data_IF_792788153458
#
_entry.id   IF_792788153458
#
_cell.length_a   1.000
_cell.length_b   1.000
_cell.length_c   1.000
_cell.angle_alpha   90.00
_cell.angle_beta   90.00
_cell.angle_gamma   90.00
#
_symmetry.space_group_name_H-M   'P 1'
#
loop_
_entity.id
_entity.type
_entity.pdbx_description
1 polymer ?
#
# COMPACT_ATOMS: atom_id res chain seq x y z
N UNK A 1 3.33 2.25 -17.79
CA UNK A 1 4.78 3.20 -16.67
C UNK A 1 4.10 3.98 -15.82
N UNK A 2 4.60 3.99 -14.76
CA UNK A 2 4.05 4.82 -13.56
C UNK A 2 4.21 6.16 -14.42
N UNK A 3 3.08 7.30 -13.91
CA UNK A 3 2.90 8.39 -14.53
C UNK A 3 3.69 9.49 -13.90
N UNK A 4 4.42 10.85 -14.51
CA UNK A 4 5.54 11.47 -13.93
C UNK A 4 5.41 12.45 -14.87
N UNK A 5 4.91 13.77 -13.72
CA UNK A 5 4.98 15.21 -14.16
C UNK A 5 5.26 16.27 -13.54
N UNK A 6 4.95 17.37 -13.68
CA UNK A 6 5.47 18.46 -12.55
C UNK A 6 4.18 19.32 -11.80
N UNK A 7 4.59 19.45 -11.21
CA UNK A 7 3.36 20.70 -9.98
C UNK A 7 3.38 21.94 -11.22
N UNK A 8 2.66 22.86 -10.88
CA UNK A 8 2.32 23.74 -12.07
C UNK A 8 1.15 24.92 -11.20
N UNK A 9 0.55 24.39 -10.59
CA UNK A 9 0.14 25.38 -9.42
C UNK A 9 -0.14 24.33 -8.33
N UNK A 10 -0.40 25.27 -6.99
CA UNK A 10 -0.80 24.73 -5.83
C UNK A 10 -1.57 26.09 -5.53
N UNK A 11 -2.84 25.25 -4.52
CA UNK A 11 -4.06 25.96 -3.64
C UNK A 11 -4.72 25.29 -2.89
N UNK A 12 -4.04 25.74 -1.45
CA UNK A 12 -4.81 24.73 -0.11
C UNK A 12 -4.30 23.08 -0.45
N UNK A 13 -5.41 22.11 -0.16
CA UNK A 13 -4.63 20.80 -0.85
C UNK A 13 -4.62 20.42 -1.84
N UNK A 14 -5.76 21.17 -2.93
CA UNK A 14 -5.08 21.36 -3.97
C UNK A 14 -3.83 21.35 -5.20
N UNK A 15 -3.32 20.38 -6.00
CA UNK A 15 -2.43 20.81 -6.76
C UNK A 15 -2.68 20.31 -8.46
N UNK A 16 -1.97 20.80 -9.04
CA UNK A 16 -2.26 20.70 -10.76
C UNK A 16 -0.80 20.80 -11.18
N UNK A 17 -0.56 19.12 -11.94
CA UNK A 17 0.72 18.74 -12.58
C UNK A 17 0.43 18.36 -13.90
N UNK A 18 1.14 18.76 -14.94
CA UNK A 18 0.97 18.66 -16.04
C UNK A 18 1.91 17.34 -16.67
N UNK A 19 2.21 16.48 -17.85
CA UNK A 19 2.77 15.75 -18.05
C UNK A 19 2.25 14.37 -17.54
N UNK A 20 1.14 14.33 -17.21
CA UNK A 20 0.39 13.36 -16.09
C UNK A 20 -0.51 12.66 -17.45
N UNK A 21 -0.37 12.38 -18.70
CA UNK A 21 -1.44 11.77 -19.39
C UNK A 21 -1.52 10.00 -19.11
N UNK A 22 -0.36 9.41 -18.70
CA UNK A 22 -0.89 7.87 -17.95
C UNK A 22 -1.18 7.89 -16.99
N UNK A 23 -1.91 8.84 -16.35
CA UNK A 23 -2.15 8.38 -14.78
C UNK A 23 -4.05 8.18 -15.04
N UNK A 24 -4.14 7.51 -13.86
CA UNK A 24 -5.44 7.18 -13.63
C UNK A 24 -6.40 8.38 -12.91
N UNK A 25 -7.37 7.87 -13.06
CA UNK A 25 -8.44 8.66 -11.76
C UNK A 25 -8.60 7.82 -10.50
N UNK A 26 -8.23 8.75 -9.71
CA UNK A 26 -8.14 8.20 -7.91
C UNK A 26 -6.90 7.46 -7.87
N UNK A 27 -6.14 7.57 -9.12
CA UNK A 27 -4.16 7.16 -8.88
C UNK A 27 -3.49 7.74 -7.19
N UNK A 28 -3.06 7.39 -6.31
CA UNK A 28 -2.27 7.49 -6.19
C UNK A 28 -0.87 8.13 -6.38
N UNK A 29 -0.60 9.17 -5.83
CA UNK A 29 0.46 10.05 -6.50
C UNK A 29 1.23 10.12 -5.26
N UNK A 30 2.97 10.43 -5.68
CA UNK A 30 3.60 11.24 -4.86
C UNK A 30 4.14 12.81 -5.44
N UNK A 31 3.95 13.63 -4.16
CA UNK A 31 3.78 14.55 -4.78
C UNK A 31 5.59 15.35 -3.97
N UNK A 32 6.10 16.43 -5.39
CA UNK A 32 6.56 17.36 -4.43
C UNK A 32 7.87 16.27 -4.12
N UNK A 33 9.45 17.23 -3.76
CA UNK A 33 10.31 16.88 -3.31
C UNK A 33 9.88 16.02 -1.81
N UNK A 34 8.79 16.35 -0.97
CA UNK A 34 8.67 16.69 0.14
C UNK A 34 8.02 15.34 0.43
N UNK A 35 7.50 14.56 -1.02
CA UNK A 35 7.34 13.10 -1.37
C UNK A 35 5.58 12.87 0.02
N UNK A 36 4.66 14.24 -0.69
CA UNK A 36 3.80 13.85 0.05
C UNK A 36 2.81 13.05 -0.94
N UNK A 37 1.70 12.31 -0.49
CA UNK A 37 0.65 11.45 -0.62
C UNK A 37 -0.67 12.15 -1.07
N UNK A 38 -0.87 12.16 -2.22
CA UNK A 38 -2.20 12.29 -2.59
C UNK A 38 -3.13 11.57 -3.77
N UNK A 39 -3.92 12.05 -4.41
CA UNK A 39 -5.14 11.34 -5.33
C UNK A 39 -5.33 12.34 -6.15
N UNK A 40 -5.51 11.58 -7.62
CA UNK A 40 -5.93 12.48 -8.70
C UNK A 40 -7.33 12.38 -9.09
N UNK A 41 -8.18 13.34 -8.43
CA UNK A 41 -8.78 13.55 -8.42
C UNK A 41 -9.89 13.80 -9.63
N UNK A 42 -9.14 14.67 -10.91
CA UNK A 42 -9.67 14.93 -12.10
C UNK A 42 -8.74 14.92 -13.19
N UNK A 43 -8.73 14.39 -14.28
CA UNK A 43 -7.91 14.32 -15.61
C UNK A 43 -8.56 15.57 -16.78
N UNK A 44 -7.86 16.30 -17.46
CA UNK A 44 -7.91 17.39 -18.77
C UNK A 44 -6.69 17.12 -19.17
N UNK A 45 -6.45 15.74 -20.38
CA UNK A 45 -5.74 16.18 -21.29
C UNK A 45 -4.52 15.60 -20.51
N UNK A 46 -3.49 16.14 -20.52
CA UNK A 46 -2.10 15.55 -19.74
C UNK A 46 -1.99 16.21 -18.24
N UNK A 47 -3.11 16.83 -18.07
CA UNK A 47 -3.26 17.77 -16.77
C UNK A 47 -3.81 17.11 -15.54
N UNK A 48 -3.11 16.28 -14.45
CA UNK A 48 -4.01 15.97 -13.22
C UNK A 48 -4.19 16.77 -11.97
N UNK A 49 -5.49 17.28 -11.46
CA UNK A 49 -6.08 17.58 -10.43
C UNK A 49 -5.43 16.56 -9.52
N UNK A 50 -4.73 17.10 -8.49
CA UNK A 50 -4.41 16.01 -7.36
C UNK A 50 -4.91 16.82 -5.93
N UNK A 51 -5.59 16.08 -5.10
CA UNK A 51 -5.48 16.25 -3.58
C UNK A 51 -4.79 15.78 -2.69
N UNK A 52 -3.66 15.85 -2.41
CA UNK A 52 -2.87 16.34 -1.61
C UNK A 52 -3.59 15.81 0.46
N UNK A 53 -3.26 14.57 0.95
CA UNK A 53 -3.32 14.51 2.13
C UNK A 53 -2.42 15.15 3.45
N UNK A 54 -2.09 15.98 3.12
CA UNK A 54 -1.04 16.38 4.30
C UNK A 54 -0.84 17.82 3.55
N UNK A 55 -0.27 18.55 4.66
CA UNK A 55 -0.12 20.13 4.32
C UNK A 55 1.03 19.88 3.08
N UNK A 56 0.76 20.99 2.59
CA UNK A 56 0.68 21.64 0.66
C UNK A 56 1.71 22.43 1.36
N UNK A 57 1.97 23.38 2.08
CA UNK A 57 2.97 24.75 2.45
C UNK A 57 4.76 24.10 2.15
N UNK A 58 5.13 25.14 1.68
CA UNK A 58 6.63 25.24 0.89
C UNK A 58 6.59 24.05 -0.44
N UNK A 59 5.33 23.09 -1.15
CA UNK A 59 5.06 23.15 -2.27
C UNK A 59 5.94 24.33 -3.53
N UNK A 60 6.67 23.53 -4.53
CA UNK A 60 6.57 25.24 -5.79
C UNK A 60 6.50 24.18 -6.66
N UNK A 61 5.92 25.14 -7.80
CA UNK A 61 5.80 24.60 -9.26
C UNK A 61 7.37 24.31 -9.85
N UNK A 62 7.09 22.84 -10.55
CA UNK A 62 8.28 22.62 -11.24
C UNK A 62 8.55 21.36 -10.29
N UNK A 63 8.24 21.41 -9.49
CA UNK A 63 8.19 19.77 -8.18
C UNK A 63 7.94 18.68 -9.07
N UNK A 64 8.67 17.91 -8.93
CA UNK A 64 7.99 16.52 -9.68
C UNK A 64 6.62 15.70 -8.95
N UNK A 65 5.83 15.07 -9.73
CA UNK A 65 4.66 14.34 -9.33
C UNK A 65 4.69 13.09 -10.07
N UNK A 66 5.18 12.08 -9.07
CA UNK A 66 5.30 10.47 -9.70
C UNK A 66 3.80 9.63 -9.03
N UNK A 67 3.21 9.03 -10.28
CA UNK A 67 1.92 8.41 -9.82
C UNK A 67 2.54 6.84 -9.46
N UNK A 68 2.00 6.19 -8.53
CA UNK A 68 2.03 4.88 -8.04
C UNK A 68 1.52 3.72 -9.20
N UNK A 69 0.52 4.00 -10.34
CA UNK A 69 -0.15 3.32 -11.05
C UNK A 69 -1.18 2.59 -10.51
N UNK A 70 -1.68 3.05 -9.12
CA UNK A 70 -2.75 2.14 -8.44
C UNK A 70 -3.25 3.15 -7.39
N UNK A 71 -4.44 2.83 -7.23
CA UNK A 71 -5.55 3.65 -6.28
C UNK A 71 -4.89 3.43 -5.10
N UNK A 72 -5.14 4.53 -3.99
CA UNK A 72 -4.92 4.09 -2.83
C UNK A 72 -5.47 2.80 -1.87
N UNK A 73 -4.43 1.91 -1.40
CA UNK A 73 -4.86 0.89 -1.24
C UNK A 73 -4.41 0.24 0.18
N UNK A 74 -4.32 -0.36 1.08
CA UNK A 74 -4.02 -0.69 2.27
C UNK A 74 -3.52 -2.49 1.96
N UNK A 75 -2.59 -2.32 2.55
CA UNK A 75 -1.77 -3.80 3.25
C UNK A 75 -2.92 -4.57 4.62
N UNK A 76 -3.01 -5.56 3.87
CA UNK A 76 -4.00 -6.15 4.86
C UNK A 76 -2.96 -7.75 5.34
N UNK A 77 -2.79 -8.34 6.88
CA UNK A 77 -2.26 -9.36 6.96
C UNK A 77 -2.20 -9.73 8.30
N UNK A 78 -1.65 -10.39 8.94
CA UNK A 78 -1.12 -10.66 10.27
C UNK A 78 -0.26 -9.31 11.25
N UNK A 79 -0.09 -9.08 12.17
CA UNK A 79 -0.21 -7.40 12.76
C UNK A 79 -0.56 -6.31 12.20
N UNK A 80 -1.88 -6.70 11.72
CA UNK A 80 -2.88 -5.15 11.56
C UNK A 80 -3.22 -5.09 12.63
N UNK A 81 -3.97 -6.24 13.47
CA UNK A 81 -4.78 -6.29 14.77
C UNK A 81 -4.01 -5.07 16.09
N UNK A 82 -4.97 -4.53 16.70
CA UNK A 82 -4.20 -3.87 17.89
C UNK A 82 -3.24 -2.90 17.50
N UNK A 83 -3.25 -2.41 16.23
CA UNK A 83 -2.18 -1.25 16.02
C UNK A 83 -3.84 -0.29 15.64
N UNK A 84 -2.95 1.38 15.53
CA UNK A 84 -3.23 2.00 15.75
C UNK A 84 -3.15 3.01 14.12
N UNK A 85 -4.31 2.95 13.12
CA UNK A 85 -3.09 4.16 11.53
C UNK A 85 -4.14 5.44 11.73
N UNK A 86 -3.71 6.05 10.55
CA UNK A 86 -3.94 7.03 10.33
C UNK A 86 -4.61 6.88 8.81
N UNK A 87 -5.08 8.10 7.93
CA UNK A 87 -6.47 7.91 7.06
C UNK A 87 -5.19 6.94 5.59
N UNK A 88 -4.43 7.31 5.66
CA UNK A 88 -3.45 6.55 4.71
C UNK A 88 -2.73 5.10 5.49
N UNK A 89 -3.08 4.41 6.27
CA UNK A 89 -2.51 3.63 6.63
C UNK A 89 -0.81 3.59 7.42
N UNK A 90 -0.79 4.71 8.19
CA UNK A 90 0.44 4.91 8.93
C UNK A 90 0.23 4.50 10.06
N UNK A 91 1.36 3.09 10.60
CA UNK A 91 0.80 2.87 12.46
C UNK A 91 1.29 4.26 13.19
N UNK A 92 0.21 5.04 13.94
CA UNK A 92 1.16 5.95 14.80
C UNK A 92 2.14 5.67 15.81
N UNK A 93 2.25 4.69 16.45
CA UNK A 93 3.28 4.09 17.22
C UNK A 93 4.68 4.12 16.49
N UNK A 94 4.58 4.29 15.16
CA UNK A 94 5.70 4.11 14.38
C UNK A 94 6.19 5.31 14.38
N UNK A 95 5.15 6.29 13.84
CA UNK A 95 5.45 7.47 13.48
C UNK A 95 5.89 8.05 14.39
N UNK A 96 5.30 8.09 15.69
CA UNK A 96 5.49 8.82 16.92
C UNK A 96 7.37 8.50 17.00
N UNK A 97 7.80 7.69 17.07
CA UNK A 97 9.51 7.02 17.20
C UNK A 97 10.03 7.94 15.83
N UNK A 98 9.78 7.65 14.53
CA UNK A 98 10.56 8.73 13.64
C UNK A 98 10.23 10.17 14.19
N UNK A 99 9.28 10.90 14.41
CA UNK A 99 9.24 12.66 14.31
C UNK A 99 8.54 12.67 15.49
N UNK A 100 8.62 11.91 16.57
CA UNK A 100 8.25 12.21 18.06
C UNK A 100 6.58 12.73 18.23
N UNK A 101 6.24 14.03 18.60
CA UNK A 101 5.07 14.58 19.57
C UNK A 101 4.24 14.93 18.02
N UNK A 102 5.08 15.23 17.03
CA UNK A 102 4.78 16.10 15.72
C UNK A 102 4.61 14.68 14.52
N UNK A 103 3.36 15.05 13.68
CA UNK A 103 3.09 13.84 12.50
C UNK A 103 4.58 14.49 11.45
N UNK A 104 5.85 14.66 11.12
CA UNK A 104 6.68 15.58 9.88
C UNK A 104 5.96 15.09 8.77
N UNK A 105 5.61 15.71 7.76
CA UNK A 105 5.18 15.78 6.14
C UNK A 105 5.93 14.46 5.71
N UNK A 106 5.58 13.68 4.62
CA UNK A 106 6.05 12.95 3.83
C UNK A 106 6.40 11.90 4.57
N UNK A 107 6.53 11.40 5.43
CA UNK A 107 7.05 10.30 6.57
C UNK A 107 6.27 9.14 6.34
N UNK A 108 7.00 8.06 5.48
CA UNK A 108 6.70 7.03 5.39
C UNK A 108 6.92 5.77 5.87
N UNK A 109 6.11 5.05 6.76
CA UNK A 109 6.45 3.81 7.70
C UNK A 109 5.68 2.68 6.66
N UNK A 110 6.11 1.61 7.30
CA UNK A 110 5.78 0.25 6.67
C UNK A 110 4.31 -0.27 7.66
N UNK A 111 3.27 -0.42 7.13
CA UNK A 111 2.23 -0.67 7.87
C UNK A 111 1.90 -1.47 8.48
N UNK A 112 2.81 -2.42 8.60
CA UNK A 112 3.32 -3.94 9.23
C UNK A 112 4.53 -3.91 9.82
N UNK A 113 5.06 -4.89 10.63
CA UNK A 113 6.53 -5.13 10.96
C UNK A 113 6.46 -6.23 10.00
N UNK A 114 7.66 -5.97 8.43
CA UNK A 114 8.03 -7.30 8.42
C UNK A 114 8.53 -8.26 8.40
N UNK A 115 9.70 -7.89 9.58
CA UNK A 115 10.50 -8.63 10.13
C UNK A 115 10.27 -10.15 10.73
N UNK A 116 9.30 -9.37 11.39
CA UNK A 116 7.99 -10.44 12.39
C UNK A 116 7.52 -11.64 11.44
N UNK A 117 7.75 -13.07 12.34
CA UNK A 117 7.19 -14.24 12.19
C UNK A 117 6.46 -14.42 12.38
N UNK A 118 5.48 -15.46 11.84
CA UNK A 118 4.43 -16.04 12.32
C UNK A 118 4.17 -17.12 11.46
N UNK A 119 3.29 -18.29 12.35
CA UNK A 119 3.12 -19.80 12.28
C UNK A 119 2.22 -19.98 11.26
N UNK A 120 2.74 -20.30 9.93
CA UNK A 120 1.61 -20.71 8.92
C UNK A 120 1.53 -22.34 9.03
N UNK A 121 0.33 -22.25 8.52
CA UNK A 121 -0.27 -23.92 8.81
C UNK A 121 -1.44 -24.20 7.28
N UNK A 122 -0.36 -24.97 6.53
CA UNK A 122 -0.75 -25.40 4.89
C UNK A 122 -1.93 -26.13 5.19
N UNK A 123 -3.67 -25.56 4.12
CA UNK A 123 -4.83 -26.03 4.10
C UNK A 123 -4.79 -27.24 3.11
N UNK A 124 -3.89 -26.74 2.26
CA UNK A 124 -3.69 -27.01 0.57
C UNK A 124 -2.07 -27.83 0.42
N UNK A 125 -2.14 -28.95 -0.36
CA UNK A 125 -1.03 -29.31 -0.92
C UNK A 125 -0.46 -29.09 -2.27
N UNK A 126 0.63 -29.47 -2.99
CA UNK A 126 1.38 -29.19 -3.77
C UNK A 126 0.34 -29.93 -4.75
N UNK A 127 0.26 -29.96 -5.81
CA UNK A 127 -0.76 -30.10 -7.13
C UNK A 127 -2.48 -30.05 -7.13
N UNK A 128 -2.73 -29.53 -5.70
CA UNK A 128 -4.41 -28.92 -5.86
C UNK A 128 -4.57 -27.50 -6.64
N UNK A 129 -5.88 -28.08 -7.30
CA UNK A 129 -6.38 -26.96 -7.98
C UNK A 129 -6.97 -25.46 -7.00
N UNK A 130 -7.09 -24.23 -7.26
CA UNK A 130 -7.49 -23.56 -6.24
C UNK A 130 -7.53 -22.36 -7.06
N UNK A 131 -8.71 -21.29 -6.93
CA UNK A 131 -9.53 -20.29 -7.51
C UNK A 131 -9.32 -19.39 -6.32
N UNK A 132 -9.56 -17.91 -7.04
CA UNK A 132 -9.78 -16.58 -6.39
C UNK A 132 -10.82 -17.06 -5.06
N UNK A 133 -10.26 -16.39 -4.23
CA UNK A 133 -10.99 -16.48 -2.64
C UNK A 133 -10.65 -17.69 -2.17
N UNK A 134 -9.95 -18.75 -2.72
CA UNK A 134 -9.60 -20.26 -1.69
C UNK A 134 -8.53 -19.73 -0.86
N UNK A 135 -8.53 -20.13 0.86
CA UNK A 135 -8.08 -20.21 1.77
C UNK A 135 -6.91 -21.51 1.56
N UNK A 136 -5.37 -20.86 1.06
CA UNK A 136 -4.38 -21.83 1.21
C UNK A 136 -3.61 -22.10 2.16
N UNK A 137 -4.27 -21.69 3.57
CA UNK A 137 -3.43 -21.55 4.90
C UNK A 137 -3.94 -20.42 5.60
N UNK A 138 -3.43 -20.73 6.94
CA UNK A 138 -3.99 -20.13 8.44
C UNK A 138 -2.54 -19.94 9.05
N UNK A 139 -2.74 -18.73 9.92
CA UNK A 139 -2.04 -17.88 10.51
C UNK A 139 -2.73 -17.48 11.88
N UNK A 140 -2.27 -18.26 12.66
CA UNK A 140 -2.18 -17.45 14.24
C UNK A 140 -2.02 -16.54 14.86
N UNK A 141 -2.77 -15.39 14.74
CA UNK A 141 -2.38 -13.86 15.08
C UNK A 141 -2.19 -13.16 16.55
N UNK A 142 -3.66 -13.86 16.95
CA UNK A 142 -3.56 -13.92 18.51
C UNK A 142 -3.98 -15.04 19.13
N UNK A 143 -4.02 -15.26 20.48
CA UNK A 143 -5.09 -16.80 20.82
C UNK A 143 -6.24 -17.21 20.46
N UNK A 144 -6.96 -15.78 20.11
CA UNK A 144 -8.55 -15.76 19.72
C UNK A 144 -8.76 -15.36 18.26
N UNK A 145 -7.79 -15.00 17.32
CA UNK A 145 -7.57 -14.72 15.94
C UNK A 145 -6.87 -15.40 15.29
N UNK A 146 -7.31 -16.14 14.40
CA UNK A 146 -6.68 -16.87 13.34
C UNK A 146 -6.92 -16.15 11.68
N UNK A 147 -5.67 -15.62 11.13
CA UNK A 147 -6.10 -15.15 9.89
C UNK A 147 -6.10 -15.62 8.89
N UNK A 148 -6.81 -16.15 8.00
CA UNK A 148 -6.45 -16.61 6.58
C UNK A 148 -5.98 -16.31 5.47
N UNK A 149 -4.66 -17.15 5.14
CA UNK A 149 -4.34 -16.54 3.75
C UNK A 149 -4.80 -17.11 2.48
N UNK A 150 -5.51 -16.19 1.92
CA UNK A 150 -6.24 -16.70 0.40
C UNK A 150 -5.31 -16.31 -0.99
N UNK A 151 -6.21 -16.69 -2.02
CA UNK A 151 -5.72 -16.43 -3.11
C UNK A 151 -6.55 -14.65 -3.35
N UNK A 152 -5.57 -13.80 -4.17
CA UNK A 152 -6.32 -12.93 -3.98
C UNK A 152 -7.33 -12.96 -5.10
N UNK A 153 -8.22 -12.15 -5.22
CA UNK A 153 -9.33 -11.84 -5.88
C UNK A 153 -9.31 -11.64 -6.93
N UNK A 154 -8.02 -11.15 -7.91
CA UNK A 154 -8.01 -10.49 -8.81
C UNK A 154 -7.00 -11.56 -9.45
N UNK A 155 -6.78 -12.50 -9.13
CA UNK A 155 -5.61 -13.85 -9.13
C UNK A 155 -6.64 -15.22 -9.94
N UNK A 156 -6.28 -15.25 -11.19
CA UNK A 156 -7.39 -16.56 -11.65
C UNK A 156 -6.88 -17.61 -11.60
N UNK A 157 -6.36 -17.86 -10.39
CA UNK A 157 -6.14 -19.27 -9.43
C UNK A 157 -5.16 -20.37 -10.46
N UNK A 158 -4.90 -21.49 -10.25
CA UNK A 158 -4.13 -22.35 -11.14
C UNK A 158 -3.89 -23.56 -10.04
N UNK A 159 -2.82 -24.70 -10.53
CA UNK A 159 -2.30 -25.52 -9.75
C UNK A 159 -1.31 -24.70 -9.01
N UNK A 160 -1.45 -25.50 -7.30
CA UNK A 160 0.03 -24.76 -6.94
C UNK A 160 1.28 -26.06 -7.32
N UNK A 161 1.71 -25.42 -7.76
CA UNK A 161 3.37 -25.93 -8.26
C UNK A 161 4.15 -26.22 -6.88
N UNK A 162 4.12 -25.21 -5.93
CA UNK A 162 4.95 -25.16 -4.58
C UNK A 162 3.96 -24.91 -3.43
N UNK A 163 3.87 -25.54 -2.78
CA UNK A 163 3.58 -24.71 -1.31
C UNK A 163 4.17 -25.19 -0.25
N UNK A 164 4.76 -23.87 0.54
CA UNK A 164 5.80 -24.13 1.54
C UNK A 164 5.16 -25.13 2.70
N UNK A 165 6.10 -25.52 3.50
CA UNK A 165 5.49 -26.63 4.69
C UNK A 165 5.21 -26.01 5.72
N UNK A 166 4.42 -26.24 7.39
CA UNK A 166 4.31 -25.50 8.12
C UNK A 166 5.60 -25.29 8.67
N UNK A 167 5.37 -23.76 9.46
CA UNK A 167 6.75 -23.33 10.02
C UNK A 167 6.54 -21.66 10.21
N UNK A 168 7.39 -21.03 10.61
CA UNK A 168 7.62 -19.64 11.33
C UNK A 168 8.15 -19.02 9.46
N UNK A 169 7.22 -18.20 8.77
CA UNK A 169 7.33 -17.18 8.08
C UNK A 169 7.28 -15.69 8.11
N UNK A 170 7.96 -14.89 7.78
CA UNK A 170 7.71 -13.01 7.66
C UNK A 170 6.78 -13.00 6.61
N UNK A 171 6.29 -11.61 6.46
CA UNK A 171 5.25 -11.25 5.44
C UNK A 171 5.68 -11.43 3.90
N UNK A 172 7.26 -11.48 4.07
CA UNK A 172 7.59 -11.26 2.79
C UNK A 172 7.92 -12.54 2.19
N UNK A 173 7.59 -13.31 2.34
CA UNK A 173 8.05 -15.13 1.97
C UNK A 173 7.01 -15.28 0.80
N UNK A 174 7.33 -16.11 -0.25
CA UNK A 174 6.19 -16.69 -0.92
C UNK A 174 5.78 -17.86 -0.09
N UNK A 175 4.56 -18.05 0.08
CA UNK A 175 3.77 -19.04 0.50
C UNK A 175 3.34 -20.48 -0.44
N UNK A 176 3.27 -20.07 -1.68
CA UNK A 176 2.65 -20.94 -2.63
C UNK A 176 3.02 -19.92 -3.88
N UNK A 177 3.18 -21.20 -4.96
CA UNK A 177 3.41 -20.86 -6.41
C UNK A 177 2.59 -21.85 -7.54
#
# INVERSE_FOLDING_TARGET
MAAKGRIVWVSGPAVRADGMSDAKMYETVVVGNSKLVGEVIRLTGDVAFIQVYESTSGLKPGEPVVGTGNPLSVLLGPGIIGQIYDGIQRPLKELSKVSGSFIGKGITTTPVDMTKKYHFVPTVSNGDQVEAGNVIGTVKETDLIENSIMVPPDHLGGKISNMVSEGDYNLETVLAT
#
